data_IF_820461403525
#
_entry.id   IF_820461403525
#
_cell.length_a   1.000
_cell.length_b   1.000
_cell.length_c   1.000
_cell.angle_alpha   90.00
_cell.angle_beta   90.00
_cell.angle_gamma   90.00
#
_symmetry.space_group_name_H-M   'P 1'
#
loop_
_entity.id
_entity.type
_entity.pdbx_description
1 polymer ?
#
# COMPACT_ATOMS: atom_id res chain seq x y z
N UNK A 1 -0.60 -4.80 -3.07
CA UNK A 1 1.01 -3.72 -2.71
C UNK A 1 0.39 -2.87 -1.81
N UNK A 2 -1.04 -2.22 -1.73
CA UNK A 2 -1.87 -1.57 -0.68
C UNK A 2 -1.72 -2.34 0.34
N UNK A 3 -1.36 -1.78 1.73
CA UNK A 3 -1.41 -2.05 3.11
C UNK A 3 -2.68 -1.41 4.02
N UNK A 4 -1.90 -0.33 4.35
CA UNK A 4 -2.82 0.80 5.22
C UNK A 4 -3.22 1.61 4.14
N UNK A 5 -4.53 2.14 4.51
CA UNK A 5 -5.68 3.52 4.06
C UNK A 5 -6.05 3.32 5.47
N UNK A 6 -6.15 4.98 5.38
CA UNK A 6 -7.35 5.87 5.83
C UNK A 6 -8.04 6.16 4.54
N UNK A 7 -9.25 6.17 5.78
CA UNK A 7 -10.74 6.84 4.37
C UNK A 7 -11.76 7.97 5.60
N UNK A 8 -11.88 8.99 4.67
CA UNK A 8 -12.97 9.46 5.31
C UNK A 8 -13.83 9.83 4.23
N UNK A 9 -15.11 9.67 5.04
CA UNK A 9 -16.22 9.78 4.10
C UNK A 9 -17.46 11.00 5.19
N UNK A 10 -17.94 12.05 3.86
CA UNK A 10 -18.65 12.99 4.87
C UNK A 10 -19.51 12.79 4.80
N UNK A 11 -20.66 12.83 5.29
CA UNK A 11 -21.97 12.86 5.86
C UNK A 11 -22.92 13.45 3.87
N UNK A 12 -22.30 14.82 3.27
CA UNK A 12 -23.06 15.31 2.42
C UNK A 12 -22.52 14.01 1.26
N UNK A 13 -21.86 12.68 1.08
CA UNK A 13 -21.54 12.30 0.18
C UNK A 13 -22.33 11.31 0.37
N UNK A 14 -23.11 10.71 1.43
CA UNK A 14 -24.05 10.01 1.26
C UNK A 14 -25.86 10.80 1.67
N UNK A 15 -25.72 12.29 1.04
CA UNK A 15 -26.50 12.96 1.32
C UNK A 15 -27.39 12.89 2.41
N UNK A 16 -27.05 12.99 3.59
CA UNK A 16 -27.29 13.33 5.57
C UNK A 16 -28.47 11.69 5.27
N UNK A 17 -28.40 10.74 4.65
CA UNK A 17 -29.23 9.72 5.01
C UNK A 17 -29.01 8.45 6.37
N UNK A 18 -27.65 8.82 6.38
CA UNK A 18 -27.25 7.73 7.41
C UNK A 18 -26.99 8.68 8.75
N UNK A 19 -26.98 7.90 9.64
CA UNK A 19 -26.85 8.65 10.86
C UNK A 19 -25.66 7.95 11.19
N UNK A 20 -24.27 8.11 11.09
CA UNK A 20 -22.97 7.87 11.57
C UNK A 20 -23.04 7.81 12.96
N UNK A 21 -23.20 8.49 14.23
CA UNK A 21 -23.96 8.24 15.43
C UNK A 21 -24.48 6.80 15.65
N UNK A 22 -25.26 7.00 15.28
CA UNK A 22 -26.24 5.82 15.72
C UNK A 22 -25.98 4.09 14.98
N UNK A 23 -25.95 4.68 13.70
CA UNK A 23 -26.19 3.44 12.72
C UNK A 23 -24.61 2.97 12.43
N UNK A 24 -23.42 3.39 12.40
CA UNK A 24 -21.81 2.92 12.69
C UNK A 24 -21.80 2.55 14.00
N UNK A 25 -22.00 3.35 14.80
CA UNK A 25 -21.87 2.96 16.20
C UNK A 25 -22.01 2.06 16.99
N UNK A 26 -23.42 1.77 15.93
CA UNK A 26 -23.64 0.19 16.30
C UNK A 26 -23.03 -1.30 16.10
N UNK A 27 -21.92 -0.72 15.25
CA UNK A 27 -21.17 -2.18 14.45
C UNK A 27 -20.08 -2.33 14.72
N UNK A 28 -19.46 -1.23 15.77
CA UNK A 28 -17.95 -0.89 16.19
C UNK A 28 -18.03 -1.77 17.95
N UNK A 29 -16.49 -2.08 18.15
CA UNK A 29 -16.43 -2.22 19.61
C UNK A 29 -16.52 -0.93 19.85
N UNK A 30 -17.03 -0.11 20.89
CA UNK A 30 -16.70 1.28 20.66
C UNK A 30 -15.87 1.24 22.54
N UNK A 31 -14.67 2.33 22.23
CA UNK A 31 -13.79 2.93 23.31
C UNK A 31 -14.42 4.18 24.06
N UNK A 32 -15.39 3.72 25.24
CA UNK A 32 -16.08 4.46 26.15
C UNK A 32 -15.20 5.53 26.81
N UNK A 33 -13.76 5.26 26.85
CA UNK A 33 -12.86 5.97 27.49
C UNK A 33 -12.44 6.70 26.70
N UNK A 34 -12.26 7.12 25.50
CA UNK A 34 -11.97 8.09 24.32
C UNK A 34 -13.12 8.44 23.89
N UNK A 35 -14.43 8.16 23.79
CA UNK A 35 -16.26 8.49 23.29
C UNK A 35 -16.02 9.51 24.03
N UNK A 36 -17.11 10.65 23.33
CA UNK A 36 -18.08 11.30 24.18
C UNK A 36 -19.14 11.93 23.14
N UNK A 37 -19.99 12.80 23.68
CA UNK A 37 -21.23 12.81 22.69
C UNK A 37 -21.29 13.02 21.33
N UNK A 38 -20.00 14.39 20.91
CA UNK A 38 -19.46 14.73 19.90
C UNK A 38 -18.87 13.59 18.75
N UNK A 39 -18.21 12.97 19.48
CA UNK A 39 -17.53 11.48 19.06
C UNK A 39 -17.48 10.06 19.36
N UNK A 40 -17.62 9.35 18.34
CA UNK A 40 -17.59 8.06 19.20
C UNK A 40 -16.20 7.65 18.83
N UNK A 41 -14.92 6.69 19.19
CA UNK A 41 -13.95 6.35 18.87
C UNK A 41 -14.27 4.83 18.94
N UNK A 42 -13.49 4.12 18.45
CA UNK A 42 -13.63 1.99 18.34
C UNK A 42 -12.60 2.11 17.34
N UNK A 43 -13.24 0.41 16.99
CA UNK A 43 -12.52 -0.45 16.57
C UNK A 43 -13.16 -1.73 15.56
N UNK A 44 -13.15 -2.00 14.35
CA UNK A 44 -14.07 -3.37 13.63
C UNK A 44 -12.84 -3.81 13.60
N UNK A 45 -12.51 -4.83 13.80
CA UNK A 45 -11.24 -5.71 14.21
C UNK A 45 -9.91 -4.80 13.90
N UNK A 46 -9.01 -4.43 12.96
CA UNK A 46 -7.81 -3.86 13.28
C UNK A 46 -8.34 -2.32 12.34
N UNK A 47 -9.24 -2.05 12.28
CA UNK A 47 -9.86 -0.94 11.68
C UNK A 47 -10.21 -0.18 12.59
N UNK A 48 -9.03 1.08 12.74
CA UNK A 48 -9.37 2.38 14.07
C UNK A 48 -10.32 2.80 13.09
N UNK A 49 -11.90 3.56 14.28
CA UNK A 49 -12.59 3.82 13.22
C UNK A 49 -12.93 5.24 14.40
N UNK A 50 -12.87 6.44 14.03
CA UNK A 50 -13.67 7.85 14.39
C UNK A 50 -15.07 8.66 13.95
N UNK A 51 -16.14 8.65 14.55
CA UNK A 51 -17.47 9.01 13.82
C UNK A 51 -17.66 10.23 14.20
N UNK A 52 -17.79 11.12 13.99
CA UNK A 52 -18.35 12.45 14.28
C UNK A 52 -19.99 12.77 13.38
N UNK A 53 -20.54 13.88 13.75
CA UNK A 53 -21.76 13.72 13.25
C UNK A 53 -21.52 13.96 11.42
N UNK A 54 -20.72 15.01 11.04
CA UNK A 54 -20.14 15.16 9.47
C UNK A 54 -19.27 14.01 8.98
N UNK A 55 -18.85 13.27 9.86
CA UNK A 55 -17.67 12.31 8.94
C UNK A 55 -17.65 11.03 9.88
N UNK A 56 -17.09 10.16 9.20
CA UNK A 56 -16.83 9.26 9.41
C UNK A 56 -15.20 9.08 9.03
N UNK A 57 -13.91 8.81 9.86
CA UNK A 57 -12.64 8.63 10.09
C UNK A 57 -12.82 6.62 10.11
N UNK A 58 -11.61 6.14 8.76
CA UNK A 58 -11.41 4.75 9.00
C UNK A 58 -9.99 4.19 8.59
N UNK A 59 -9.28 3.76 9.73
CA UNK A 59 -7.69 4.17 9.17
C UNK A 59 -7.40 2.67 10.05
N UNK A 60 -6.50 1.60 8.71
CA UNK A 60 -6.15 0.21 9.36
C UNK A 60 -5.48 -0.08 8.12
N UNK A 61 -4.63 -1.24 8.15
CA UNK A 61 -4.48 -2.48 7.39
C UNK A 61 -5.58 -3.10 6.74
N UNK A 62 -5.65 -3.26 4.78
CA UNK A 62 -6.76 -3.24 4.22
C UNK A 62 -6.50 -5.52 4.21
N UNK A 63 -5.28 -5.82 4.29
CA UNK A 63 -4.73 -7.15 4.00
C UNK A 63 -5.11 -7.35 5.47
N UNK A 64 -4.61 -7.20 6.83
CA UNK A 64 -5.00 -7.65 8.33
C UNK A 64 -6.90 -7.41 8.36
N UNK A 65 -7.34 -7.08 7.72
CA UNK A 65 -8.77 -6.90 7.69
C UNK A 65 -9.42 -7.82 7.06
N UNK A 66 -8.49 -8.05 5.69
CA UNK A 66 -9.27 -8.94 4.86
C UNK A 66 -8.87 -10.70 5.20
N UNK A 67 -7.74 -10.48 5.27
CA UNK A 67 -6.87 -12.06 5.53
C UNK A 67 -6.52 -12.62 6.73
N UNK A 68 -6.46 -11.37 7.76
CA UNK A 68 -6.13 -11.64 9.46
C UNK A 68 -4.31 -11.22 9.57
N UNK A 69 -3.89 -10.70 8.29
CA UNK A 69 -2.69 -10.60 8.24
C UNK A 69 -2.19 -9.86 6.87
N UNK A 70 -0.83 -8.86 7.69
CA UNK A 70 -0.39 -8.37 6.32
C UNK A 70 1.11 -9.32 5.69
N UNK A 71 1.38 -10.74 6.11
CA UNK A 71 2.32 -11.00 5.80
C UNK A 71 2.36 -11.59 4.26
N UNK A 72 0.82 -11.52 4.14
CA UNK A 72 0.46 -11.64 2.43
C UNK A 72 -0.12 -9.96 1.85
N UNK A 73 0.51 -9.85 0.97
CA UNK A 73 0.03 -8.64 0.01
C UNK A 73 -1.27 -8.63 -0.59
N UNK A 74 -2.10 -8.34 -0.40
CA UNK A 74 -3.66 -7.85 -0.69
C UNK A 74 -3.27 -7.18 -2.44
N UNK A 75 -3.56 -8.28 -3.31
CA UNK A 75 -3.49 -7.99 -5.17
C UNK A 75 -4.52 -7.13 -5.03
N UNK A 76 -4.61 -6.23 -6.41
CA UNK A 76 -5.63 -5.22 -6.75
C UNK A 76 -7.00 -6.16 -6.93
N UNK A 77 -6.79 -7.05 -7.67
CA UNK A 77 -8.26 -8.30 -7.90
C UNK A 77 -8.78 -8.49 -6.80
N UNK A 78 -8.21 -8.30 -5.55
CA UNK A 78 -8.85 -8.73 -4.02
C UNK A 78 -9.10 -7.19 -3.72
N UNK A 79 -8.75 -6.21 -3.16
CA UNK A 79 -9.03 -4.57 -3.41
C UNK A 79 -10.47 -4.15 -3.80
N UNK A 80 -10.84 -4.56 -4.34
CA UNK A 80 -12.40 -4.43 -4.74
C UNK A 80 -13.00 -4.99 -3.47
N UNK A 81 -12.92 -6.18 -3.40
CA UNK A 81 -13.64 -7.16 -2.67
C UNK A 81 -13.00 -6.50 -0.76
N UNK A 82 -12.35 -6.12 -0.42
CA UNK A 82 -11.61 -6.09 0.56
C UNK A 82 -12.60 -4.47 0.93
N UNK A 83 -12.49 -3.47 -0.04
CA UNK A 83 -13.14 -2.40 0.35
C UNK A 83 -14.76 -2.75 0.57
N UNK A 84 -15.47 -3.39 -0.36
CA UNK A 84 -16.62 -3.65 -0.48
C UNK A 84 -17.30 -4.61 0.76
N UNK A 85 -16.25 -5.34 1.17
CA UNK A 85 -16.57 -6.27 2.75
C UNK A 85 -16.44 -4.84 4.14
N UNK A 86 -15.94 -4.39 3.85
CA UNK A 86 -15.59 -3.09 4.68
C UNK A 86 -16.74 -2.56 4.67
N UNK A 87 -17.23 -1.95 3.93
CA UNK A 87 -18.43 -1.39 3.29
C UNK A 87 -19.72 -1.72 4.11
N UNK A 88 -19.97 -3.30 3.73
CA UNK A 88 -21.31 -3.92 4.43
C UNK A 88 -20.91 -3.83 5.84
N UNK A 89 -20.11 -4.51 5.93
CA UNK A 89 -19.66 -4.66 7.81
C UNK A 89 -19.91 -3.38 8.75
N UNK A 90 -19.80 -2.00 7.67
CA UNK A 90 -20.16 -0.68 8.46
C UNK A 90 -21.25 -0.25 7.96
N UNK A 91 -21.93 -0.62 6.83
CA UNK A 91 -23.15 -0.11 6.31
C UNK A 91 -22.62 1.14 5.76
N UNK A 92 -21.59 1.67 5.49
CA UNK A 92 -20.91 2.86 4.42
C UNK A 92 -21.04 2.48 3.37
N UNK A 93 -21.43 3.79 2.16
CA UNK A 93 -20.62 3.37 0.74
C UNK A 93 -18.91 3.79 0.59
N UNK A 94 -17.93 3.15 1.18
CA UNK A 94 -16.76 3.56 1.57
C UNK A 94 -15.65 3.12 0.17
N UNK A 95 -16.88 3.30 -1.28
CA UNK A 95 -15.97 2.84 -2.23
C UNK A 95 -15.90 4.60 -2.64
N UNK A 96 -17.06 5.28 -2.11
CA UNK A 96 -16.86 7.21 -2.51
C UNK A 96 -16.24 7.68 -1.31
N UNK A 97 -15.86 6.76 -0.53
CA UNK A 97 -14.97 7.53 0.75
C UNK A 97 -13.34 8.27 0.21
N UNK A 98 -13.15 9.23 0.40
CA UNK A 98 -11.68 10.19 0.10
C UNK A 98 -10.51 9.59 0.80
N UNK A 99 -9.06 9.19 0.30
CA UNK A 99 -8.12 8.76 0.54
C UNK A 99 -7.83 9.45 1.46
N UNK A 100 -7.22 9.64 2.52
CA UNK A 100 -6.71 10.21 2.88
C UNK A 100 -5.23 9.87 3.67
N UNK A 101 -4.75 8.85 3.48
CA UNK A 101 -3.32 8.18 3.27
C UNK A 101 -3.83 6.96 3.26
N UNK A 102 -2.42 6.40 2.25
CA UNK A 102 -2.20 5.15 1.72
C UNK A 102 -0.68 4.80 1.79
N UNK A 103 -0.69 3.61 2.43
CA UNK A 103 0.88 3.07 2.35
C UNK A 103 0.43 1.72 1.76
N UNK A 104 1.97 1.33 0.50
CA UNK A 104 2.21 1.14 -0.63
C UNK A 104 3.52 0.32 0.39
N UNK A 105 3.45 -0.96 0.11
CA UNK A 105 4.36 -1.92 0.70
C UNK A 105 4.57 -3.31 0.07
N UNK A 106 5.92 -3.42 0.16
CA UNK A 106 6.00 -4.99 -0.62
C UNK A 106 6.71 -5.81 0.68
N UNK A 107 6.64 -7.29 0.74
CA UNK A 107 7.88 -8.02 1.34
C UNK A 107 8.48 -8.85 0.46
N UNK A 108 9.39 -8.75 0.83
CA UNK A 108 11.07 -8.98 -0.28
C UNK A 108 11.58 -10.54 0.69
N UNK A 109 12.04 -11.40 0.35
CA UNK A 109 12.70 -12.58 0.83
C UNK A 109 13.86 -12.11 0.13
N UNK A 110 14.91 -12.09 1.36
CA UNK A 110 16.53 -11.65 0.93
C UNK A 110 17.20 -12.26 1.68
N UNK A 111 18.42 -12.79 0.94
CA UNK A 111 19.78 -13.52 1.58
C UNK A 111 20.51 -13.31 2.54
N UNK A 112 20.10 -12.44 3.30
CA UNK A 112 20.94 -11.57 4.11
C UNK A 112 20.19 -11.32 5.42
N UNK A 113 20.07 -10.61 6.76
CA UNK A 113 19.25 -10.56 7.33
C UNK A 113 18.89 -8.86 7.28
N UNK A 114 17.47 -8.98 7.23
CA UNK A 114 17.67 -6.87 6.79
C UNK A 114 18.04 -6.21 7.28
N UNK A 115 17.92 -5.91 8.01
CA UNK A 115 19.01 -4.73 9.01
C UNK A 115 20.54 -4.95 7.83
N UNK A 116 21.42 -5.56 7.35
CA UNK A 116 22.26 -5.00 6.82
C UNK A 116 22.32 -4.84 5.14
N UNK A 117 21.29 -4.44 5.32
CA UNK A 117 20.64 -3.60 3.69
C UNK A 117 20.36 -2.33 4.44
N UNK A 118 20.25 -2.07 5.59
CA UNK A 118 20.19 -0.35 5.87
C UNK A 118 21.61 0.30 5.44
N UNK A 119 22.70 -0.10 5.72
CA UNK A 119 24.09 0.53 5.20
C UNK A 119 23.91 0.52 3.43
N UNK A 120 23.36 -0.17 2.93
CA UNK A 120 23.19 0.14 1.16
C UNK A 120 22.57 0.94 1.02
N UNK A 121 21.18 1.20 1.82
CA UNK A 121 20.63 2.75 1.37
C UNK A 121 21.32 3.93 1.98
N UNK A 122 21.47 4.56 1.10
CA UNK A 122 22.18 5.85 1.30
C UNK A 122 21.52 7.26 1.44
N UNK A 123 21.53 8.30 0.21
CA UNK A 123 21.00 8.96 0.33
C UNK A 123 19.64 9.08 -0.31
N UNK A 124 18.50 9.58 0.05
CA UNK A 124 17.35 10.34 -0.50
C UNK A 124 17.41 11.63 -0.50
N UNK A 125 17.51 12.33 -1.85
CA UNK A 125 17.33 13.70 -1.95
C UNK A 125 15.57 14.39 -1.23
N UNK A 126 16.48 15.37 -0.37
CA UNK A 126 14.74 15.97 0.55
C UNK A 126 14.50 15.33 1.41
N UNK A 127 15.10 13.93 1.98
CA UNK A 127 14.51 13.28 3.34
C UNK A 127 15.57 13.02 4.22
N UNK A 128 15.08 13.10 4.89
CA UNK A 128 15.66 13.34 6.53
C UNK A 128 15.93 11.49 6.89
N UNK A 129 17.40 10.98 6.37
CA UNK A 129 17.44 9.36 7.04
C UNK A 129 17.94 8.99 8.61
N UNK A 130 16.61 8.32 8.97
CA UNK A 130 16.60 7.90 10.23
C UNK A 130 16.94 6.25 10.55
N UNK A 131 17.82 5.62 10.68
CA UNK A 131 18.48 4.12 10.90
C UNK A 131 17.67 4.46 13.10
N UNK A 132 16.81 2.75 13.31
CA UNK A 132 16.58 2.75 14.12
C UNK A 132 16.78 1.30 14.22
N UNK A 133 16.56 0.78 15.08
CA UNK A 133 17.21 -0.44 16.07
C UNK A 133 16.38 -1.63 15.29
N UNK A 134 15.71 -1.52 14.04
CA UNK A 134 15.09 -3.00 13.27
C UNK A 134 14.28 -2.22 12.49
N UNK A 135 14.55 -0.86 11.89
CA UNK A 135 13.85 -0.26 10.86
C UNK A 135 14.99 0.62 10.28
N UNK A 136 15.03 1.24 9.19
CA UNK A 136 15.25 2.78 8.52
C UNK A 136 14.47 3.23 7.85
N UNK A 137 14.34 4.45 8.32
CA UNK A 137 13.37 5.51 7.85
C UNK A 137 13.90 6.67 6.58
N UNK A 138 13.22 6.96 5.92
CA UNK A 138 13.13 8.02 4.86
C UNK A 138 11.78 9.13 5.14
N UNK A 139 12.25 10.30 6.16
CA UNK A 139 11.13 10.71 6.31
C UNK A 139 11.16 12.48 5.88
N UNK A 140 9.76 12.51 5.36
CA UNK A 140 9.94 14.32 4.93
C UNK A 140 7.88 14.44 5.35
N UNK A 141 7.69 15.82 5.60
CA UNK A 141 6.39 16.09 6.11
C UNK A 141 5.55 15.38 5.26
N UNK A 142 5.49 15.01 4.23
CA UNK A 142 4.24 14.65 3.50
C UNK A 142 4.21 13.05 3.19
N UNK A 143 5.43 12.56 3.26
CA UNK A 143 5.67 10.86 2.82
C UNK A 143 7.16 10.67 3.79
N UNK A 144 6.73 9.17 3.94
CA UNK A 144 7.78 8.55 4.82
C UNK A 144 8.04 7.15 3.58
N UNK A 145 9.43 6.94 3.84
CA UNK A 145 9.53 5.40 3.45
C UNK A 145 10.26 4.64 4.83
N UNK A 146 9.82 3.53 4.67
CA UNK A 146 10.69 2.90 6.05
C UNK A 146 11.23 1.63 5.02
N UNK A 147 12.02 0.44 5.88
CA UNK A 147 12.86 -0.34 5.23
C UNK A 147 12.74 -1.27 6.58
N UNK A 148 12.32 -2.28 7.03
CA UNK A 148 12.12 -3.16 8.53
C UNK A 148 12.12 -4.66 7.93
N UNK A 149 12.35 -5.09 9.24
CA UNK A 149 12.92 -6.65 9.29
C UNK A 149 11.00 -6.84 9.26
N UNK A 150 10.08 -8.04 8.26
CA UNK A 150 8.62 -7.94 8.40
C UNK A 150 9.29 -9.44 9.39
N UNK A 151 10.11 -10.37 9.58
CA UNK A 151 9.83 -11.47 10.58
C UNK A 151 9.94 -11.14 12.04
N UNK A 152 10.31 -9.98 12.43
CA UNK A 152 10.63 -9.49 13.62
C UNK A 152 9.54 -8.62 14.32
N UNK A 153 8.61 -7.90 13.12
CA UNK A 153 7.76 -6.85 13.31
C UNK A 153 6.42 -8.20 13.36
N UNK A 154 6.26 -9.11 12.65
CA UNK A 154 5.16 -10.26 12.91
C UNK A 154 5.41 -10.72 13.99
N UNK A 155 6.67 -10.93 14.70
CA UNK A 155 7.00 -11.90 16.00
C UNK A 155 6.20 -10.69 16.98
N UNK A 156 7.05 -9.68 16.95
CA UNK A 156 6.29 -8.77 17.94
C UNK A 156 4.98 -8.96 18.18
N UNK A 157 4.25 -8.31 17.16
CA UNK A 157 2.66 -8.45 16.56
C UNK A 157 1.88 -9.47 17.28
N UNK A 158 2.73 -10.78 17.34
CA UNK A 158 1.64 -11.90 17.18
C UNK A 158 0.85 -12.56 16.08
N UNK A 159 1.33 -12.20 14.94
CA UNK A 159 0.88 -12.25 13.71
C UNK A 159 0.85 -13.71 13.22
N UNK A 160 -1.11 -13.75 13.50
CA UNK A 160 -1.33 -15.67 13.68
C UNK A 160 -1.02 -16.46 12.43
N UNK A 161 -0.88 -15.26 11.22
CA UNK A 161 -0.20 -16.28 9.80
C UNK A 161 1.49 -16.71 9.88
N UNK A 162 2.00 -16.19 11.03
CA UNK A 162 3.74 -16.51 11.22
C UNK A 162 3.83 -17.29 11.44
N UNK A 163 4.35 -18.70 10.44
CA UNK A 163 4.46 -19.73 10.50
C UNK A 163 5.91 -20.34 11.08
N UNK A 164 6.32 -21.78 11.58
CA UNK A 164 8.30 -21.65 11.26
C UNK A 164 8.90 -21.59 10.86
N UNK A 165 8.52 -21.53 8.95
CA UNK A 165 9.32 -22.00 8.51
C UNK A 165 9.57 -20.77 8.26
N UNK A 166 8.68 -19.36 8.09
CA UNK A 166 9.30 -17.90 8.40
C UNK A 166 9.78 -17.43 9.23
N UNK A 167 9.86 -17.96 10.27
CA UNK A 167 11.00 -16.98 11.33
C UNK A 167 12.41 -17.76 10.98
N UNK A 168 12.29 -18.70 10.17
CA UNK A 168 13.99 -18.98 9.78
C UNK A 168 14.41 -17.33 8.28
N UNK A 169 13.35 -17.06 7.81
CA UNK A 169 13.51 -16.37 6.68
C UNK A 169 14.06 -14.87 6.77
N UNK A 170 14.47 -14.43 5.89
CA UNK A 170 15.15 -12.90 6.01
C UNK A 170 14.15 -12.68 5.23
N UNK A 171 13.30 -11.60 5.45
CA UNK A 171 11.79 -10.98 4.83
C UNK A 171 12.38 -9.39 4.95
N UNK A 172 12.85 -8.14 4.01
CA UNK A 172 12.60 -7.48 4.31
C UNK A 172 11.68 -6.47 3.67
N UNK A 173 10.83 -5.56 4.50
CA UNK A 173 9.75 -5.18 3.68
C UNK A 173 10.44 -3.53 3.36
N UNK A 174 9.91 -3.26 1.95
CA UNK A 174 9.77 -1.72 1.51
C UNK A 174 8.51 -1.43 1.89
N UNK A 175 8.21 -0.27 2.30
CA UNK A 175 6.90 0.83 2.16
C UNK A 175 7.21 2.05 1.99
N UNK A 176 6.09 2.90 1.74
CA UNK A 176 5.88 4.34 1.19
C UNK A 176 4.84 4.67 1.95
N UNK A 177 4.54 5.75 2.86
CA UNK A 177 3.13 6.11 3.13
C UNK A 177 3.03 7.26 3.07
N UNK A 178 1.70 7.59 2.03
CA UNK A 178 1.46 9.12 1.59
C UNK A 178 0.52 9.33 2.19
N UNK A 179 0.53 10.68 2.96
CA UNK A 179 -0.17 11.41 3.79
C UNK A 179 -0.99 12.32 2.80
N UNK A 180 -2.50 12.56 3.17
CA UNK A 180 -3.37 13.59 2.39
C UNK A 180 -2.96 14.70 1.46
N UNK A 181 -1.77 15.14 2.37
CA UNK A 181 -1.08 16.61 1.55
C UNK A 181 -0.26 16.00 0.44
N UNK A 182 0.44 15.10 0.61
CA UNK A 182 0.97 14.29 -0.66
C UNK A 182 0.17 13.83 -1.51
N UNK A 183 -1.07 13.13 -1.13
CA UNK A 183 -2.28 12.59 -2.44
C UNK A 183 -2.97 13.77 -3.15
N UNK A 184 -3.00 14.81 -2.45
CA UNK A 184 -3.84 16.07 -2.89
C UNK A 184 -2.86 16.93 -3.69
N UNK A 185 -1.97 17.47 -3.48
CA UNK A 185 -0.83 17.65 -4.35
C UNK A 185 -0.48 16.92 -5.30
N UNK A 186 -0.02 15.61 -5.24
CA UNK A 186 0.26 14.79 -6.51
C UNK A 186 -0.64 14.96 -7.61
N UNK A 187 -2.02 14.76 -7.24
CA UNK A 187 -3.27 14.11 -8.13
C UNK A 187 -4.02 15.37 -8.56
N UNK A 188 -4.22 16.54 -7.73
CA UNK A 188 -4.12 17.91 -7.72
C UNK A 188 -5.93 18.06 -7.71
N UNK A 189 -6.21 16.64 -6.64
CA UNK A 189 -7.67 16.77 -6.57
C UNK A 189 -7.79 15.59 -4.94
N UNK A 190 -8.75 15.71 -4.89
CA UNK A 190 -9.06 14.40 -3.68
C UNK A 190 -9.33 12.83 -4.34
N UNK A 191 -8.79 12.09 -4.14
CA UNK A 191 -8.48 10.72 -4.53
C UNK A 191 -9.93 9.94 -3.78
N UNK A 192 -11.00 9.05 -4.49
CA UNK A 192 -11.54 8.41 -3.69
C UNK A 192 -10.97 6.75 -4.19
N UNK A 193 -12.07 5.76 -3.16
CA UNK A 193 -11.24 4.48 -2.91
C UNK A 193 -11.77 3.78 -4.22
N UNK A 194 -12.59 3.91 -4.58
CA UNK A 194 -13.17 3.44 -6.11
C UNK A 194 -11.95 3.64 -7.33
N UNK A 195 -10.92 4.49 -7.14
CA UNK A 195 -10.07 5.19 -8.14
C UNK A 195 -9.61 3.83 -8.28
N UNK A 196 -9.27 3.45 -6.81
CA UNK A 196 -7.53 2.27 -6.65
C UNK A 196 -8.05 1.08 -7.75
N UNK A 197 -9.30 0.62 -7.59
CA UNK A 197 -9.83 -0.49 -8.78
C UNK A 197 -10.00 0.05 -9.98
N UNK A 198 -10.50 0.84 -10.46
CA UNK A 198 -11.48 1.55 -11.49
C UNK A 198 -11.06 0.70 -12.86
N UNK A 199 -11.91 0.85 -13.88
CA UNK A 199 -11.57 -0.15 -14.95
C UNK A 199 -9.79 0.22 -15.85
N UNK A 200 -10.28 1.55 -15.74
CA UNK A 200 -8.52 2.72 -16.08
C UNK A 200 -8.24 2.94 -14.51
N UNK A 201 -7.06 1.94 -14.36
CA UNK A 201 -6.18 1.90 -12.81
C UNK A 201 -5.25 2.99 -12.91
N UNK A 202 -5.43 4.25 -13.58
CA UNK A 202 -4.30 5.43 -13.61
C UNK A 202 -4.02 5.30 -12.15
N UNK A 203 -4.91 6.19 -11.04
CA UNK A 203 -4.81 6.26 -9.98
C UNK A 203 -3.66 5.06 -9.04
N UNK A 204 -4.47 3.65 -9.25
CA UNK A 204 -3.55 2.64 -8.74
C UNK A 204 -1.34 2.44 -9.47
N UNK A 205 -1.76 2.60 -10.82
CA UNK A 205 -0.51 2.51 -11.60
C UNK A 205 0.44 3.87 -11.32
N UNK A 206 -0.13 4.88 -11.27
CA UNK A 206 0.73 6.21 -10.37
C UNK A 206 1.37 5.82 -9.18
N UNK A 207 0.58 5.63 -8.25
CA UNK A 207 0.79 5.19 -6.98
C UNK A 207 2.02 4.07 -7.39
N UNK A 208 1.97 3.21 -7.78
CA UNK A 208 2.74 1.96 -7.80
C UNK A 208 3.96 2.27 -8.72
N UNK A 209 4.03 3.37 -9.74
CA UNK A 209 5.20 3.70 -10.46
C UNK A 209 5.93 5.11 -9.32
N UNK A 210 5.39 5.52 -8.54
CA UNK A 210 5.98 6.29 -7.60
C UNK A 210 6.49 5.58 -6.45
N UNK A 211 6.00 4.36 -5.74
CA UNK A 211 6.26 3.86 -4.88
C UNK A 211 7.95 3.43 -5.24
N UNK A 212 7.74 2.59 -6.42
CA UNK A 212 9.10 2.34 -7.01
C UNK A 212 9.98 3.12 -7.59
N UNK A 213 10.02 4.17 -8.03
CA UNK A 213 10.69 5.59 -8.54
C UNK A 213 11.29 6.03 -6.91
N UNK A 214 10.65 6.17 -5.83
CA UNK A 214 11.33 6.59 -4.63
C UNK A 214 12.18 5.47 -4.38
N UNK A 215 12.16 4.28 -4.39
CA UNK A 215 13.10 3.50 -4.10
C UNK A 215 13.97 3.61 -5.69
N UNK A 216 14.48 3.82 -6.43
CA UNK A 216 15.54 4.03 -7.34
C UNK A 216 15.96 5.44 -7.34
N UNK A 217 15.57 6.06 -6.79
CA UNK A 217 15.83 7.20 -6.53
C UNK A 217 16.90 7.30 -4.71
N UNK A 218 17.08 6.72 -4.26
CA UNK A 218 17.95 6.45 -3.63
C UNK A 218 19.28 6.22 -3.67
N UNK A 219 20.05 6.93 -3.31
CA UNK A 219 21.97 6.32 -3.79
C UNK A 219 21.98 5.09 -2.68
N UNK A 220 22.26 4.22 -3.66
CA UNK A 220 23.07 3.09 -2.95
C UNK A 220 24.61 3.33 -2.86
N UNK A 221 24.64 3.13 -1.90
CA UNK A 221 26.39 2.81 -1.05
C UNK A 221 26.80 1.60 -1.52
N UNK A 222 27.52 1.30 -2.69
CA UNK A 222 27.69 0.35 -3.46
C UNK A 222 29.00 -0.42 -2.80
N UNK A 223 28.17 -2.22 -2.36
CA UNK A 223 29.16 -2.78 -2.35
C UNK A 223 28.24 -4.19 -2.90
N UNK A 224 27.54 -4.66 -3.16
CA UNK A 224 26.93 -5.48 -3.58
C UNK A 224 25.09 -5.17 -4.07
N UNK A 225 25.19 -5.05 -5.54
CA UNK A 225 23.45 -5.20 -6.00
C UNK A 225 22.92 -6.47 -5.35
N UNK A 226 22.32 -6.15 -4.31
CA UNK A 226 21.47 -7.61 -4.30
C UNK A 226 20.24 -7.90 -5.00
N UNK A 227 19.99 -9.18 -4.88
CA UNK A 227 19.30 -10.05 -5.44
C UNK A 227 17.67 -9.27 -5.29
N UNK A 228 17.12 -8.25 -4.44
CA UNK A 228 16.40 -7.26 -4.00
C UNK A 228 15.89 -6.36 -5.16
N UNK A 229 16.88 -6.19 -6.04
CA UNK A 229 16.66 -5.21 -6.71
C UNK A 229 15.94 -5.88 -8.20
N UNK A 230 16.20 -7.17 -8.52
CA UNK A 230 15.76 -7.89 -9.42
C UNK A 230 14.22 -8.18 -8.89
N UNK A 231 14.18 -9.16 -7.84
CA UNK A 231 13.05 -9.57 -7.07
C UNK A 231 12.25 -8.31 -7.46
N UNK A 232 12.24 -7.07 -6.98
CA UNK A 232 11.34 -5.57 -6.38
C UNK A 232 10.93 -5.49 -7.99
N UNK A 233 11.58 -5.71 -9.14
CA UNK A 233 11.42 -5.32 -10.62
C UNK A 233 10.44 -6.66 -10.66
N UNK A 234 10.49 -7.74 -10.58
CA UNK A 234 9.72 -8.67 -11.03
C UNK A 234 8.52 -8.62 -10.02
N UNK A 235 8.60 -8.39 -8.86
CA UNK A 235 7.00 -8.38 -8.40
C UNK A 235 6.08 -7.22 -8.76
N UNK A 236 6.86 -5.94 -9.31
CA UNK A 236 5.95 -4.73 -10.16
C UNK A 236 5.61 -5.32 -11.29
N UNK A 237 5.99 -6.17 -11.97
CA UNK A 237 6.17 -6.73 -13.08
C UNK A 237 4.77 -7.66 -12.99
N UNK A 238 4.57 -8.45 -11.97
CA UNK A 238 3.78 -9.43 -11.81
C UNK A 238 1.91 -8.29 -11.65
N UNK A 239 2.08 -7.23 -10.00
CA UNK A 239 1.19 -6.32 -10.25
C UNK A 239 0.66 -5.57 -11.72
N UNK A 240 1.61 -5.73 -12.81
CA UNK A 240 1.18 -5.02 -13.83
C UNK A 240 0.68 -6.16 -14.80
N UNK A 241 0.75 -7.53 -14.74
CA UNK A 241 0.55 -8.29 -15.64
C UNK A 241 -0.93 -8.71 -15.60
N UNK A 242 -1.07 -9.07 -14.81
CA UNK A 242 -2.79 -9.00 -14.41
C UNK A 242 -4.37 -8.66 -15.00
N UNK A 243 -3.23 -7.17 -15.58
CA UNK A 243 -4.13 -6.67 -16.44
C UNK A 243 -4.68 -6.02 -17.51
N UNK A 244 -3.94 -6.24 -18.47
CA UNK A 244 -3.85 -5.79 -20.18
C UNK A 244 -2.84 -6.04 -20.91
N UNK A 245 -3.46 -6.18 -22.30
CA UNK A 245 -2.99 -6.12 -22.97
C UNK A 245 -1.41 -5.11 -23.18
N UNK A 246 -0.11 -5.29 -23.28
CA UNK A 246 0.90 -4.27 -23.17
C UNK A 246 0.39 -3.27 -23.68
N UNK A 247 -0.05 -3.13 -24.44
CA UNK A 247 -0.55 -2.28 -25.71
C UNK A 247 -1.33 -1.45 -25.06
N UNK A 248 -2.52 -1.19 -23.88
CA UNK A 248 -3.15 -0.64 -23.37
C UNK A 248 -2.76 0.18 -22.22
N UNK A 249 -1.75 0.18 -21.67
CA UNK A 249 -0.89 0.53 -20.22
C UNK A 249 -0.07 1.40 -20.95
N UNK A 250 0.50 1.33 -22.16
CA UNK A 250 1.35 2.41 -23.22
C UNK A 250 0.49 2.96 -24.14
N UNK A 251 -0.67 3.16 -24.34
CA UNK A 251 -1.74 3.69 -24.72
C UNK A 251 -2.32 4.76 -23.61
N UNK A 252 -2.52 4.39 -22.64
CA UNK A 252 -3.10 5.13 -21.64
C UNK A 252 -1.81 6.06 -21.14
N UNK A 253 -0.63 5.47 -21.21
CA UNK A 253 0.71 6.53 -20.61
C UNK A 253 0.61 7.80 -21.94
N UNK A 254 0.42 7.48 -23.27
CA UNK A 254 1.31 8.24 -23.83
C UNK A 254 -0.21 9.00 -24.08
N UNK A 255 -1.22 8.91 -23.97
CA UNK A 255 -2.79 9.88 -23.89
C UNK A 255 -2.21 10.72 -22.85
N UNK A 256 -1.02 10.72 -21.46
CA UNK A 256 -1.14 11.47 -20.86
C UNK A 256 0.45 12.47 -21.15
N UNK A 257 1.47 11.64 -22.19
CA UNK A 257 2.78 11.96 -22.28
C UNK A 257 2.32 13.53 -23.22
N UNK A 258 1.42 13.29 -24.54
CA UNK A 258 0.82 14.04 -25.26
C UNK A 258 0.52 15.86 -24.79
N UNK A 259 -0.06 15.30 -23.22
CA UNK A 259 0.16 16.83 -22.54
C UNK A 259 0.78 17.22 -22.05
N UNK A 260 2.28 16.71 -22.28
CA UNK A 260 3.76 17.92 -21.54
C UNK A 260 3.78 17.73 -20.39
N UNK A 261 3.13 16.66 -19.64
CA UNK A 261 2.73 15.56 -18.48
C UNK A 261 4.44 15.40 -18.27
N UNK A 262 5.33 15.96 -17.36
CA UNK A 262 6.56 14.82 -17.01
C UNK A 262 6.55 13.80 -16.57
N UNK A 263 5.52 13.69 -15.09
CA UNK A 263 4.76 12.21 -14.50
C UNK A 263 4.61 10.98 -15.96
N UNK A 264 4.00 11.13 -16.89
CA UNK A 264 3.72 10.40 -17.96
C UNK A 264 5.24 10.01 -18.58
N UNK A 265 5.67 10.61 -18.77
CA UNK A 265 6.94 10.34 -19.47
C UNK A 265 7.80 10.01 -18.19
N UNK A 266 7.75 10.31 -16.73
CA UNK A 266 8.52 9.17 -16.06
C UNK A 266 7.79 7.86 -15.84
N UNK A 267 6.63 7.51 -15.71
CA UNK A 267 5.56 6.50 -15.68
C UNK A 267 5.78 5.69 -16.63
N UNK A 268 5.95 6.36 -17.58
CA UNK A 268 6.24 5.54 -19.85
C UNK A 268 8.03 4.83 -18.98
N UNK A 269 8.70 5.54 -18.92
CA UNK A 269 10.41 5.12 -18.52
C UNK A 269 9.91 3.44 -17.54
N UNK A 270 9.52 3.64 -16.77
CA UNK A 270 9.13 3.03 -15.32
C UNK A 270 8.57 1.45 -15.99
N UNK A 271 7.27 1.78 -16.75
CA UNK A 271 6.67 0.86 -17.66
C UNK A 271 7.36 -0.20 -18.41
N UNK A 272 8.04 0.49 -19.40
CA UNK A 272 9.24 0.69 -20.91
C UNK A 272 10.32 -0.45 -19.91
N UNK A 273 10.63 -0.07 -19.32
CA UNK A 273 12.08 -0.60 -18.82
C UNK A 273 11.13 -1.85 -17.61
N UNK A 274 10.29 -1.90 -17.12
CA UNK A 274 9.74 -3.38 -16.87
C UNK A 274 9.17 -4.29 -18.10
N UNK A 275 8.56 -4.01 -18.95
CA UNK A 275 8.19 -4.44 -19.85
C UNK A 275 9.48 -5.15 -21.09
N UNK A 276 10.43 -4.51 -20.83
CA UNK A 276 12.07 -4.84 -21.87
C UNK A 276 13.17 -5.87 -21.42
N UNK A 277 12.86 -6.01 -19.77
CA UNK A 277 13.88 -6.67 -19.02
C UNK A 277 13.64 -8.35 -18.96
N UNK A 278 13.94 -9.11 -19.48
CA UNK A 278 13.64 -10.65 -19.76
C UNK A 278 13.38 -11.36 -18.81
N UNK A 279 12.69 -12.45 -19.89
CA UNK A 279 11.38 -13.44 -19.40
C UNK A 279 11.94 -14.86 -18.01
N UNK A 280 13.50 -14.08 -17.78
CA UNK A 280 13.85 -15.66 -17.03
C UNK A 280 13.68 -15.16 -15.14
N UNK A 281 12.85 -14.38 -14.77
CA UNK A 281 12.41 -13.62 -13.92
C UNK A 281 11.03 -14.06 -13.33
N UNK A 282 10.72 -13.95 -14.24
CA UNK A 282 8.82 -13.99 -14.16
C UNK A 282 8.77 -15.62 -13.65
N UNK A 283 9.55 -16.59 -14.12
CA UNK A 283 9.13 -18.10 -13.65
C UNK A 283 9.50 -18.30 -12.23
N UNK A 284 10.42 -17.46 -12.15
CA UNK A 284 11.12 -17.91 -10.55
C UNK A 284 9.89 -17.26 -9.25
N UNK A 285 9.25 -16.08 -9.76
CA UNK A 285 8.34 -15.50 -8.88
C UNK A 285 6.95 -15.92 -9.07
N UNK A 286 6.50 -16.26 -9.86
CA UNK A 286 5.06 -17.15 -10.81
C UNK A 286 5.48 -17.82 -9.50
N UNK A 287 6.43 -19.26 -9.21
CA UNK A 287 6.46 -19.78 -8.82
C UNK A 287 6.37 -19.45 -6.79
N UNK A 288 7.25 -18.32 -6.58
CA UNK A 288 7.18 -17.70 -5.57
C UNK A 288 5.32 -17.25 -4.59
N UNK A 289 5.23 -16.83 -5.59
CA UNK A 289 3.82 -16.40 -5.40
C UNK A 289 2.64 -17.72 -5.21
N UNK A 290 2.67 -18.51 -6.02
CA UNK A 290 1.91 -19.79 -6.49
C UNK A 290 2.50 -20.36 -4.63
N UNK A 291 3.58 -20.67 -4.74
CA UNK A 291 3.58 -21.40 -3.57
C UNK A 291 3.10 -20.45 -2.42
N UNK A 292 3.36 -18.94 -2.19
CA UNK A 292 2.84 -18.58 -1.33
C UNK A 292 1.12 -18.46 -1.11
N UNK A 293 -0.05 -18.79 -2.45
CA UNK A 293 -0.86 -18.88 -2.30
C UNK A 293 -1.16 -20.27 -1.86
N UNK A 294 -0.84 -21.34 -2.27
CA UNK A 294 -1.15 -22.72 -2.26
C UNK A 294 -0.74 -22.72 -0.68
N UNK A 295 -0.20 -22.16 0.17
CA UNK A 295 -0.56 -22.42 1.44
C UNK A 295 -1.31 -21.71 2.42
N UNK A 296 -2.37 -21.34 1.33
CA UNK A 296 -3.56 -20.55 2.04
C UNK A 296 -4.84 -20.91 1.64
N UNK A 297 -4.60 -22.18 0.76
CA UNK A 297 -5.90 -22.54 0.21
C UNK A 297 -5.69 -24.28 0.42
#
# INVERSE_FOLDING_TARGET
MIDTIWLILHHSTVNYKIDFMAEVGAKINVDIKRSNEYRIVGSLQNMQIYIEPTFVLIQGSLPKYYYGSNLVSLPRTELSNAIDKLSTDLGLPLREAIITRIDIGMNVEVDNPPRSYFSYFGILKKFERNIRRNSLYYEQKWCQLCFYDKVKEAKAHKDPLLTSEMLDKNILRYEIRYKHSWLKHYFKRNIKAKELFAKDPIVYLDLIAEWYLKYDDIIKIDIMKPKFEMTLMGLLRWELKDRSRKQDILKIIDSFSEKGDRKAARLKRVVTKMLNEDKGIEENMIRYYQDCISFYF
#
